data_IF_063619578305
#
_entry.id   IF_063619578305
#
_cell.length_a   1.000
_cell.length_b   1.000
_cell.length_c   1.000
_cell.angle_alpha   90.00
_cell.angle_beta   90.00
_cell.angle_gamma   90.00
#
_symmetry.space_group_name_H-M   'P 1'
#
loop_
_entity.id
_entity.type
_entity.pdbx_description
1 polymer ?
#
# COMPACT_ATOMS: atom_id res chain seq x y z
N UNK A 1 14.57 1.77 8.32
CA UNK A 1 14.99 0.63 7.93
C UNK A 1 15.05 1.66 6.19
N UNK A 2 15.03 0.83 5.38
CA UNK A 2 15.69 1.87 4.19
C UNK A 2 14.44 1.84 3.05
N UNK A 3 13.15 0.96 3.66
CA UNK A 3 12.10 1.29 3.24
C UNK A 3 11.80 2.22 2.22
N UNK A 4 12.18 3.56 3.12
CA UNK A 4 11.47 4.88 3.19
C UNK A 4 12.80 5.29 1.76
N UNK A 5 14.12 5.07 1.02
CA UNK A 5 15.17 5.02 0.50
C UNK A 5 14.78 4.11 -0.86
N UNK A 6 13.36 4.18 -1.30
CA UNK A 6 12.93 4.27 -2.52
C UNK A 6 13.44 5.64 -3.30
N UNK A 7 14.76 5.57 -3.54
CA UNK A 7 15.72 6.62 -3.62
C UNK A 7 14.53 8.40 -4.20
N UNK A 8 13.99 8.87 -2.87
CA UNK A 8 13.41 10.27 -3.06
C UNK A 8 14.34 10.77 -3.69
N UNK A 9 13.84 11.74 -4.82
CA UNK A 9 14.70 12.06 -6.01
C UNK A 9 15.98 13.45 -5.04
N UNK A 10 16.41 13.28 -4.25
CA UNK A 10 16.89 14.70 -3.78
C UNK A 10 18.08 14.19 -3.10
N UNK A 11 18.79 13.46 -4.02
CA UNK A 11 20.54 13.39 -4.40
C UNK A 11 20.57 15.30 -4.64
N UNK A 12 21.19 15.65 -4.40
CA UNK A 12 21.77 16.95 -4.41
C UNK A 12 22.26 17.87 -6.49
N UNK A 13 22.58 16.06 -6.65
CA UNK A 13 22.39 15.99 -7.82
C UNK A 13 20.79 16.57 -8.99
N UNK A 14 20.20 16.41 -8.83
CA UNK A 14 18.80 16.51 -9.24
C UNK A 14 18.37 17.96 -9.03
N UNK A 15 18.39 19.06 -8.15
CA UNK A 15 18.23 20.20 -8.38
C UNK A 15 18.62 20.89 -10.03
N UNK A 16 19.45 20.57 -10.68
CA UNK A 16 20.06 21.24 -12.16
C UNK A 16 18.90 20.52 -13.30
N UNK A 17 18.35 19.62 -13.14
CA UNK A 17 17.67 19.37 -13.65
C UNK A 17 16.27 20.10 -14.14
N UNK A 18 15.99 20.56 -15.19
CA UNK A 18 14.43 21.01 -15.58
C UNK A 18 13.59 20.21 -15.00
N UNK A 19 13.90 18.78 -15.81
CA UNK A 19 13.18 18.04 -15.61
C UNK A 19 13.65 16.16 -15.44
N UNK A 20 12.88 15.39 -15.38
CA UNK A 20 13.61 13.85 -14.89
C UNK A 20 12.84 13.10 -15.76
N UNK A 21 13.25 11.97 -16.50
CA UNK A 21 13.04 10.89 -17.21
C UNK A 21 13.29 9.67 -15.76
N UNK A 22 12.01 9.26 -15.05
CA UNK A 22 11.90 8.41 -14.65
C UNK A 22 11.59 6.92 -14.91
N UNK A 23 12.42 6.19 -15.34
CA UNK A 23 11.98 4.59 -15.58
C UNK A 23 11.61 3.67 -14.43
N UNK A 24 10.68 3.85 -14.29
CA UNK A 24 10.17 3.13 -12.79
C UNK A 24 9.33 1.92 -13.95
N UNK A 25 10.11 0.56 -13.64
CA UNK A 25 10.29 -0.52 -14.50
C UNK A 25 9.09 -0.27 -15.66
N UNK A 26 8.05 -0.66 -16.74
CA UNK A 26 7.86 -0.24 -17.76
C UNK A 26 6.70 1.17 -17.39
N UNK A 27 6.35 1.84 -16.64
CA UNK A 27 6.51 3.20 -16.85
C UNK A 27 7.56 4.68 -16.89
N UNK A 28 7.41 4.84 -17.83
CA UNK A 28 7.61 6.15 -18.18
C UNK A 28 6.78 7.31 -17.51
N UNK A 29 7.83 7.90 -16.21
CA UNK A 29 7.42 9.01 -15.96
C UNK A 29 8.55 10.47 -16.05
N UNK A 30 7.75 11.25 -16.24
CA UNK A 30 8.71 12.59 -16.43
C UNK A 30 8.03 13.39 -15.26
N UNK A 31 9.14 13.73 -14.40
CA UNK A 31 9.14 14.62 -13.02
C UNK A 31 9.79 15.76 -13.20
N UNK A 32 9.37 17.08 -12.43
CA UNK A 32 9.86 18.47 -12.28
C UNK A 32 10.13 18.14 -10.58
N UNK A 33 10.53 19.01 -10.56
CA UNK A 33 11.24 19.52 -8.72
C UNK A 33 10.71 21.27 -8.83
N UNK A 34 10.23 21.56 -8.14
CA UNK A 34 9.96 22.97 -7.64
C UNK A 34 9.39 23.61 -8.64
N UNK A 35 9.50 25.09 -8.94
CA UNK A 35 9.02 25.67 -9.70
C UNK A 35 8.83 25.65 -11.37
N UNK A 36 9.48 24.56 -11.76
CA UNK A 36 9.69 24.44 -13.34
C UNK A 36 8.82 23.21 -13.45
N UNK A 37 7.43 23.33 -13.09
CA UNK A 37 6.35 22.23 -13.59
C UNK A 37 5.48 22.50 -15.07
N UNK A 38 5.74 23.81 -15.74
CA UNK A 38 5.36 24.27 -16.63
C UNK A 38 6.05 23.34 -17.87
N UNK A 39 6.84 22.98 -17.90
CA UNK A 39 8.13 22.39 -18.80
C UNK A 39 7.22 20.79 -18.92
N UNK A 40 6.75 20.39 -18.13
CA UNK A 40 5.76 18.45 -17.70
C UNK A 40 4.87 19.33 -19.10
N UNK A 41 3.83 20.29 -19.76
CA UNK A 41 3.42 20.79 -20.36
C UNK A 41 3.56 20.25 -21.97
N UNK A 42 4.68 20.54 -22.24
CA UNK A 42 5.25 19.88 -23.38
C UNK A 42 5.28 18.10 -23.72
N UNK A 43 4.63 17.62 -22.64
CA UNK A 43 4.83 15.92 -22.60
C UNK A 43 3.33 15.78 -23.00
N UNK A 44 2.23 16.53 -22.59
CA UNK A 44 1.03 15.95 -22.03
C UNK A 44 0.61 14.95 -23.34
N UNK A 45 1.25 15.64 -24.79
CA UNK A 45 0.93 15.08 -25.87
C UNK A 45 1.54 13.89 -26.08
N UNK A 46 2.97 13.72 -25.34
CA UNK A 46 3.56 12.78 -25.92
C UNK A 46 3.08 11.09 -25.27
N UNK A 47 2.28 10.47 -26.18
CA UNK A 47 1.78 9.17 -26.03
C UNK A 47 2.40 8.29 -25.19
N UNK A 48 3.81 8.22 -25.47
CA UNK A 48 4.92 7.43 -24.62
C UNK A 48 4.92 7.61 -23.29
N UNK A 49 4.55 8.79 -22.67
CA UNK A 49 4.47 9.29 -21.68
C UNK A 49 3.05 8.64 -21.04
N UNK A 50 3.63 8.16 -19.83
CA UNK A 50 2.81 7.09 -18.82
C UNK A 50 2.39 8.14 -17.59
N UNK A 51 3.06 9.19 -17.02
CA UNK A 51 2.23 9.99 -15.85
C UNK A 51 3.71 11.71 -16.18
N UNK A 52 2.75 12.12 -15.84
CA UNK A 52 3.44 13.37 -15.50
C UNK A 52 3.28 13.82 -13.82
N UNK A 53 4.81 14.27 -13.15
CA UNK A 53 4.28 14.21 -11.70
C UNK A 53 5.65 15.71 -11.76
N UNK A 54 4.29 16.40 -10.66
CA UNK A 54 5.72 17.79 -10.08
C UNK A 54 5.22 17.12 -8.16
N UNK A 55 6.69 17.26 -8.09
CA UNK A 55 7.15 17.50 -6.91
C UNK A 55 7.13 18.99 -6.02
N UNK A 56 6.33 19.07 -5.33
CA UNK A 56 6.12 21.00 -4.98
C UNK A 56 6.62 20.71 -3.47
N UNK A 57 7.66 21.91 -3.01
CA UNK A 57 8.18 22.07 -1.61
C UNK A 57 7.23 23.22 -1.30
N UNK A 58 6.53 23.67 -2.03
CA UNK A 58 5.11 24.72 -1.54
C UNK A 58 3.71 24.24 -0.99
N UNK A 59 3.00 25.09 -0.68
CA UNK A 59 1.81 25.23 -0.34
C UNK A 59 0.95 25.05 -1.58
N UNK A 60 0.12 24.55 -1.90
CA UNK A 60 -1.21 24.14 -2.98
C UNK A 60 -1.08 24.98 -4.27
N UNK A 61 -0.23 24.59 -5.78
CA UNK A 61 -0.40 25.49 -6.40
C UNK A 61 -1.80 24.93 -7.96
N UNK A 62 -2.94 26.13 -7.05
CA UNK A 62 -3.81 26.17 -8.31
C UNK A 62 -4.40 25.97 -9.54
N UNK A 63 -2.27 26.39 -10.44
CA UNK A 63 -2.25 26.55 -11.50
C UNK A 63 -2.15 25.14 -11.97
N UNK A 64 -1.14 24.00 -11.38
CA UNK A 64 -1.28 22.05 -11.78
C UNK A 64 -2.59 22.01 -11.47
N UNK A 65 -3.43 22.01 -10.51
CA UNK A 65 -5.00 21.24 -10.36
C UNK A 65 -6.24 22.11 -11.62
N UNK A 66 -5.85 23.30 -12.05
CA UNK A 66 -6.49 23.66 -13.02
C UNK A 66 -6.35 23.17 -14.57
N UNK A 67 -4.63 22.37 -14.46
CA UNK A 67 -4.56 21.67 -15.68
C UNK A 67 -4.26 20.32 -15.60
N UNK A 68 -5.32 20.12 -14.56
CA UNK A 68 -5.77 18.39 -14.23
C UNK A 68 -5.03 17.69 -13.46
N UNK A 69 -4.14 18.44 -13.07
CA UNK A 69 -3.38 17.41 -11.53
C UNK A 69 -4.00 17.51 -10.75
N UNK A 70 -3.91 16.18 -10.28
CA UNK A 70 -4.31 16.06 -8.68
C UNK A 70 -2.97 15.94 -7.61
N UNK A 71 -3.13 16.54 -6.34
CA UNK A 71 -2.68 17.07 -5.30
C UNK A 71 -2.59 15.55 -4.44
N UNK A 72 -2.15 14.56 -4.17
CA UNK A 72 -1.26 13.29 -3.52
C UNK A 72 -0.33 13.26 -2.57
N UNK A 73 -0.62 12.52 -1.51
CA UNK A 73 0.28 11.95 -0.99
C UNK A 73 0.97 11.30 -1.67
N UNK A 74 2.58 10.50 -1.28
CA UNK A 74 3.39 9.94 -2.28
C UNK A 74 3.01 8.45 -1.34
N UNK A 75 2.72 8.50 0.09
CA UNK A 75 2.59 7.47 0.50
C UNK A 75 1.59 7.46 1.63
N UNK A 76 0.38 6.50 1.70
CA UNK A 76 -0.48 6.34 2.69
C UNK A 76 0.22 5.10 3.49
N UNK A 77 -0.47 5.34 5.28
CA UNK A 77 -0.53 4.17 5.88
C UNK A 77 -1.95 3.78 6.14
N UNK A 78 -2.15 2.02 5.97
CA UNK A 78 -3.26 1.59 6.15
C UNK A 78 -3.78 1.04 7.38
N UNK A 79 -4.86 1.93 8.30
CA UNK A 79 -4.61 2.19 9.70
C UNK A 79 -5.90 1.56 10.37
N UNK A 80 -5.80 1.11 11.34
CA UNK A 80 -7.13 0.39 11.87
C UNK A 80 -6.65 1.16 13.77
N UNK A 81 -7.85 2.07 14.28
CA UNK A 81 -8.09 2.27 15.18
C UNK A 81 -8.31 1.59 16.18
N UNK A 82 -7.32 1.10 17.00
CA UNK A 82 -7.82 -0.45 18.07
C UNK A 82 -8.49 0.04 19.21
N UNK A 83 -8.94 1.09 19.49
CA UNK A 83 -9.33 1.89 20.89
C UNK A 83 -11.06 1.90 20.68
N UNK A 84 -11.72 1.43 19.20
CA UNK A 84 -13.00 1.62 18.96
C UNK A 84 -13.61 -0.29 19.18
N UNK A 85 -12.52 -1.10 19.59
CA UNK A 85 -13.20 -2.80 20.05
C UNK A 85 -12.41 -2.56 21.35
N UNK A 86 -13.31 -3.62 22.29
CA UNK A 86 -12.91 -4.14 23.60
C UNK A 86 -12.18 -5.05 23.40
N UNK A 87 -12.44 -6.01 22.08
CA UNK A 87 -11.81 -7.74 22.41
C UNK A 87 -11.91 -7.55 20.78
N UNK A 88 -11.18 -8.62 20.60
CA UNK A 88 -11.16 -9.37 18.75
C UNK A 88 -12.16 -9.56 18.64
N UNK A 89 -13.36 -9.87 19.24
CA UNK A 89 -14.71 -10.41 19.33
C UNK A 89 -15.21 -9.50 18.82
N UNK A 90 -15.12 -8.49 19.35
CA UNK A 90 -15.86 -6.92 18.51
C UNK A 90 -15.12 -6.55 17.27
N UNK A 91 -14.33 -7.05 17.14
CA UNK A 91 -13.35 -6.24 15.66
C UNK A 91 -13.89 -7.34 14.73
N UNK A 92 -13.91 -8.37 14.97
CA UNK A 92 -14.72 -9.52 14.28
C UNK A 92 -16.26 -9.38 13.67
N UNK A 93 -16.87 -8.90 14.71
CA UNK A 93 -18.58 -8.63 14.83
C UNK A 93 -18.26 -7.29 13.67
N UNK A 94 -17.53 -6.40 13.91
CA UNK A 94 -17.75 -5.10 12.97
C UNK A 94 -17.31 -5.72 11.57
N UNK A 95 -16.63 -6.71 10.64
CA UNK A 95 -16.54 -6.86 9.53
C UNK A 95 -17.57 -7.60 8.89
N UNK A 96 -17.55 -7.66 7.28
CA UNK A 96 -18.96 -8.18 6.64
C UNK A 96 -18.77 -9.35 6.95
N UNK A 97 -20.08 -10.51 6.90
CA UNK A 97 -20.77 -11.35 7.52
C UNK A 97 -19.84 -12.52 6.80
N UNK A 98 -19.44 -12.54 5.61
CA UNK A 98 -18.28 -13.07 4.89
C UNK A 98 -17.01 -13.32 5.21
N UNK A 99 -16.55 -11.75 5.21
CA UNK A 99 -15.13 -11.78 5.68
C UNK A 99 -14.85 -12.75 7.32
N UNK A 100 -16.02 -12.06 8.08
CA UNK A 100 -15.81 -12.80 9.67
C UNK A 100 -15.96 -14.28 9.18
N UNK A 101 -16.97 -14.95 8.64
CA UNK A 101 -17.23 -16.58 8.53
C UNK A 101 -15.54 -17.27 7.81
N UNK A 102 -14.97 -16.39 7.28
CA UNK A 102 -13.73 -17.01 6.61
C UNK A 102 -12.92 -16.71 7.67
N UNK A 103 -12.36 -16.04 8.24
CA UNK A 103 -11.87 -15.94 9.81
C UNK A 103 -12.48 -16.84 10.88
N UNK A 104 -13.24 -16.90 11.43
CA UNK A 104 -14.06 -18.18 11.85
C UNK A 104 -13.98 -18.97 12.10
N UNK A 105 -13.72 -19.42 10.18
CA UNK A 105 -13.42 -20.93 9.91
C UNK A 105 -12.03 -21.17 9.25
N UNK A 106 -10.83 -20.40 9.73
CA UNK A 106 -9.93 -20.55 9.53
C UNK A 106 -9.26 -20.62 11.04
N UNK A 107 -9.97 -19.61 11.75
CA UNK A 107 -9.36 -20.22 13.63
C UNK A 107 -9.85 -21.53 13.94
N UNK A 108 -10.95 -22.11 13.64
CA UNK A 108 -11.65 -23.23 13.82
C UNK A 108 -10.71 -24.47 13.00
N UNK A 109 -10.23 -24.55 12.28
CA UNK A 109 -9.51 -25.22 11.21
C UNK A 109 -8.34 -25.48 12.67
N UNK A 110 -7.44 -24.36 12.73
CA UNK A 110 -6.11 -24.37 13.70
C UNK A 110 -6.25 -25.30 14.92
N UNK A 111 -7.84 -24.77 15.42
CA UNK A 111 -7.83 -25.50 16.38
C UNK A 111 -7.41 -26.97 16.57
N UNK A 112 -8.89 -27.47 15.31
CA UNK A 112 -8.75 -28.76 15.00
C UNK A 112 -7.71 -29.72 14.55
N UNK A 113 -6.47 -28.94 14.46
CA UNK A 113 -5.68 -29.45 13.93
C UNK A 113 -4.68 -29.68 14.53
N UNK A 114 -3.38 -30.52 14.70
CA UNK A 114 -2.00 -30.61 15.27
C UNK A 114 -0.91 -29.88 14.22
N UNK A 115 -1.25 -30.04 12.56
CA UNK A 115 -0.23 -29.83 12.33
C UNK A 115 -0.28 -28.18 11.29
N UNK A 116 -0.84 -27.11 12.05
CA UNK A 116 -0.64 -25.90 12.32
C UNK A 116 -0.84 -25.01 13.73
N UNK A 117 0.66 -24.13 13.52
CA UNK A 117 0.46 -22.93 15.10
C UNK A 117 0.46 -21.47 14.68
N UNK A 118 -0.07 -20.84 15.29
CA UNK A 118 0.57 -19.48 15.19
C UNK A 118 1.50 -19.12 16.46
N UNK A 119 2.63 -18.75 15.86
CA UNK A 119 3.75 -18.42 17.05
C UNK A 119 3.42 -16.59 16.95
N UNK A 120 3.63 -16.17 18.21
CA UNK A 120 4.18 -14.73 17.63
C UNK A 120 5.09 -14.24 18.90
N UNK A 121 6.14 -13.62 18.23
CA UNK A 121 7.15 -13.35 19.03
C UNK A 121 7.89 -11.68 19.08
N UNK A 122 7.81 -11.63 20.09
CA UNK A 122 8.40 -9.92 21.05
C UNK A 122 9.70 -9.41 20.67
N UNK A 123 10.40 -10.61 20.13
CA UNK A 123 11.94 -10.12 19.87
C UNK A 123 12.24 -11.11 18.24
N UNK A 124 12.41 -10.42 17.51
CA UNK A 124 12.33 -11.58 16.40
C UNK A 124 14.01 -12.32 16.26
N UNK A 125 13.62 -13.57 16.12
CA UNK A 125 14.39 -14.81 16.03
C UNK A 125 15.20 -14.39 14.88
N UNK A 126 17.07 -15.15 14.92
CA UNK A 126 17.57 -14.84 13.46
C UNK A 126 17.19 -15.89 12.68
N UNK A 127 17.15 -17.93 13.95
CA UNK A 127 16.54 -18.43 12.77
C UNK A 127 14.69 -18.32 11.86
N UNK A 128 14.21 -17.72 12.65
CA UNK A 128 12.80 -16.93 12.08
C UNK A 128 13.08 -16.31 11.51
N UNK A 129 13.48 -14.99 11.16
CA UNK A 129 13.77 -14.12 10.28
C UNK A 129 14.73 -14.53 9.19
N UNK A 130 15.64 -15.86 9.11
CA UNK A 130 15.93 -16.50 7.74
C UNK A 130 14.92 -17.19 7.20
N UNK A 131 14.69 -18.14 7.55
CA UNK A 131 13.55 -19.30 7.30
C UNK A 131 12.18 -17.69 6.78
N UNK A 132 11.75 -16.94 7.27
CA UNK A 132 10.96 -15.78 6.63
C UNK A 132 11.42 -15.44 5.63
N UNK A 133 12.85 -14.76 5.82
CA UNK A 133 13.79 -14.50 4.53
C UNK A 133 12.98 -15.08 2.86
N UNK A 134 13.68 -16.32 3.59
CA UNK A 134 13.19 -16.91 2.19
C UNK A 134 12.23 -17.38 1.26
N UNK A 135 11.30 -17.65 2.40
CA UNK A 135 9.44 -17.75 1.92
C UNK A 135 8.98 -16.30 1.42
N UNK A 136 9.71 -15.21 1.95
CA UNK A 136 9.60 -13.64 1.26
C UNK A 136 10.32 -13.51 -0.13
N UNK A 137 11.50 -13.94 -0.62
CA UNK A 137 12.08 -14.04 -1.82
C UNK A 137 11.44 -15.07 -2.25
N UNK A 138 10.63 -16.07 -2.20
CA UNK A 138 9.67 -16.71 -3.14
C UNK A 138 8.76 -15.77 -3.44
N UNK A 139 8.19 -15.35 -2.65
CA UNK A 139 7.00 -14.52 -2.95
C UNK A 139 7.38 -12.99 -4.04
N UNK A 140 8.23 -12.34 -3.65
CA UNK A 140 8.90 -11.36 -4.55
C UNK A 140 9.38 -11.81 -6.21
N UNK A 141 9.46 -13.30 -6.17
CA UNK A 141 10.09 -13.80 -7.58
C UNK A 141 9.03 -13.86 -8.95
N UNK A 142 7.79 -14.39 -8.00
CA UNK A 142 6.36 -14.70 -8.27
C UNK A 142 5.74 -13.46 -8.94
N UNK A 143 6.48 -11.73 -8.50
CA UNK A 143 5.56 -10.82 -8.63
C UNK A 143 6.71 -10.33 -9.68
N UNK A 144 5.88 -9.79 -11.04
CA UNK A 144 6.20 -9.13 -12.20
C UNK A 144 7.34 -8.10 -11.92
N UNK A 145 6.92 -7.28 -11.01
CA UNK A 145 7.93 -6.11 -10.49
C UNK A 145 8.27 -5.82 -9.05
N UNK A 146 8.50 -7.46 -8.71
CA UNK A 146 8.86 -7.43 -7.15
C UNK A 146 10.26 -6.79 -6.89
N UNK A 147 10.61 -6.12 -5.44
CA UNK A 147 11.55 -5.41 -5.10
C UNK A 147 11.71 -6.01 -3.96
N UNK A 148 13.24 -6.75 -3.53
CA UNK A 148 13.58 -7.28 -2.48
C UNK A 148 14.21 -6.50 -1.29
N UNK A 149 13.11 -5.94 -0.68
CA UNK A 149 13.41 -4.78 0.15
C UNK A 149 14.22 -5.08 1.23
N UNK A 150 13.07 -6.46 1.71
CA UNK A 150 13.94 -7.00 3.22
C UNK A 150 15.43 -7.35 2.93
N UNK A 151 15.92 -7.37 1.59
CA UNK A 151 17.53 -7.61 1.84
C UNK A 151 18.40 -6.96 2.54
N UNK A 152 17.62 -5.53 2.04
CA UNK A 152 18.60 -3.74 2.45
C UNK A 152 18.11 -3.96 4.25
N UNK A 153 16.90 -4.31 4.51
CA UNK A 153 16.61 -4.09 6.00
C UNK A 153 17.13 -5.35 6.69
N UNK A 154 17.13 -6.71 6.13
CA UNK A 154 17.83 -7.65 6.87
C UNK A 154 18.69 -7.31 8.23
N UNK A 155 19.78 -6.75 7.96
CA UNK A 155 20.98 -6.61 9.07
C UNK A 155 20.15 -5.45 10.27
N UNK A 156 19.10 -4.60 9.56
CA UNK A 156 18.67 -3.70 11.02
C UNK A 156 17.58 -4.49 12.14
N UNK A 157 16.87 -5.78 11.53
CA UNK A 157 16.06 -6.36 12.11
C UNK A 157 17.23 -7.37 12.82
N UNK A 158 18.29 -8.11 12.72
CA UNK A 158 18.96 -8.32 13.43
C UNK A 158 19.88 -7.44 14.58
N UNK A 159 19.81 -6.23 14.45
CA UNK A 159 20.39 -5.35 15.09
C UNK A 159 19.61 -4.46 16.22
N UNK A 160 18.29 -4.61 15.99
CA UNK A 160 17.35 -4.34 16.45
C UNK A 160 16.06 -5.18 17.08
N UNK A 161 16.51 -6.44 17.21
CA UNK A 161 15.23 -7.48 16.99
C UNK A 161 14.30 -7.02 18.09
N UNK A 162 14.50 -6.79 19.33
CA UNK A 162 13.63 -6.39 19.87
C UNK A 162 12.79 -4.71 19.81
N UNK A 163 13.32 -4.11 18.64
CA UNK A 163 12.29 -3.38 18.14
C UNK A 163 10.78 -3.83 17.27
N UNK A 164 11.50 -5.27 16.75
CA UNK A 164 10.35 -5.92 15.56
C UNK A 164 9.66 -6.95 16.64
N UNK A 165 8.41 -7.18 16.22
CA UNK A 165 7.80 -8.43 16.70
C UNK A 165 7.70 -9.70 15.33
N UNK A 166 7.31 -10.45 15.35
CA UNK A 166 7.29 -11.61 14.42
C UNK A 166 6.19 -12.30 14.58
N UNK A 167 4.87 -12.29 13.32
CA UNK A 167 3.94 -12.97 13.37
C UNK A 167 4.28 -14.50 12.51
N UNK A 168 3.88 -15.12 12.57
CA UNK A 168 4.03 -16.64 12.03
C UNK A 168 3.12 -17.60 11.89
N UNK A 169 2.52 -18.04 11.08
CA UNK A 169 1.85 -19.50 10.92
C UNK A 169 2.92 -20.94 10.53
N UNK A 170 3.24 -21.94 10.95
CA UNK A 170 3.75 -22.88 10.94
C UNK A 170 2.73 -24.39 10.11
N UNK A 171 3.35 -24.78 9.82
CA UNK A 171 2.45 -25.99 9.17
C UNK A 171 3.91 -27.27 9.78
N UNK A 172 3.48 -28.14 10.36
CA UNK A 172 4.28 -28.55 11.13
C UNK A 172 6.08 -27.60 11.66
N UNK A 173 7.12 -27.71 11.03
CA UNK A 173 7.91 -27.26 11.94
C UNK A 173 8.56 -26.21 10.45
N UNK A 174 7.90 -25.93 9.49
CA UNK A 174 7.80 -25.28 8.23
C UNK A 174 7.20 -23.80 7.86
N UNK A 175 7.81 -22.88 7.92
CA UNK A 175 7.10 -21.30 8.37
C UNK A 175 6.04 -21.26 6.42
N UNK A 176 4.45 -21.43 6.74
CA UNK A 176 4.07 -20.89 5.71
C UNK A 176 3.20 -19.51 5.18
N UNK A 177 3.55 -19.00 6.96
CA UNK A 177 3.07 -17.36 6.48
C UNK A 177 3.83 -16.51 7.51
N UNK A 178 4.15 -15.29 7.33
CA UNK A 178 4.32 -14.67 8.43
C UNK A 178 4.00 -13.50 8.18
N UNK A 179 4.43 -12.16 9.25
CA UNK A 179 4.37 -11.02 9.34
C UNK A 179 5.48 -9.94 10.07
N UNK A 180 6.39 -9.33 9.76
CA UNK A 180 7.75 -9.05 10.62
C UNK A 180 6.64 -6.77 10.61
N UNK A 181 6.37 -7.06 11.88
CA UNK A 181 6.12 -5.89 12.35
C UNK A 181 7.25 -5.12 12.97
N UNK A 182 7.45 -3.69 12.87
CA UNK A 182 7.61 -2.94 13.88
C UNK A 182 6.84 -2.07 14.92
N UNK A 183 7.50 -1.61 16.28
CA UNK A 183 6.59 -1.61 17.44
C UNK A 183 7.41 0.48 17.48
N UNK A 184 5.67 1.07 17.01
CA UNK A 184 5.86 2.53 17.24
C UNK A 184 5.19 2.69 19.12
N UNK A 185 5.25 3.55 19.37
CA UNK A 185 4.87 3.79 20.93
C UNK A 185 3.30 3.69 20.62
N UNK A 186 2.57 4.30 19.74
CA UNK A 186 1.23 4.05 19.70
C UNK A 186 0.88 3.34 18.58
N UNK A 187 1.60 2.48 18.04
CA UNK A 187 1.11 1.62 16.62
C UNK A 187 2.20 0.21 16.71
N UNK A 188 1.61 -0.64 16.54
CA UNK A 188 2.20 -2.03 15.93
C UNK A 188 1.63 -2.11 14.47
N UNK A 189 2.95 -1.84 13.37
CA UNK A 189 3.08 -1.41 11.94
C UNK A 189 3.56 -3.13 11.17
N UNK A 190 2.87 -3.57 10.49
CA UNK A 190 2.88 -4.62 9.60
C UNK A 190 4.41 -3.55 8.47
N UNK A 191 5.27 -4.20 8.30
CA UNK A 191 6.70 -3.85 7.07
C UNK A 191 6.80 -5.33 6.04
N UNK A 192 7.02 -6.17 6.40
CA UNK A 192 6.80 -7.53 5.55
C UNK A 192 5.92 -8.29 5.62
N UNK A 193 4.86 -8.60 4.14
CA UNK A 193 4.30 -10.42 4.51
C UNK A 193 4.64 -11.24 3.23
N UNK A 194 4.70 -12.19 4.07
CA UNK A 194 5.24 -13.31 3.33
C UNK A 194 4.14 -14.39 3.43
N UNK A 195 3.60 -15.74 2.53
CA UNK A 195 2.98 -16.78 2.40
C UNK A 195 3.18 -17.48 1.12
N UNK A 196 2.98 -18.73 1.46
CA UNK A 196 3.40 -20.13 1.03
C UNK A 196 2.16 -20.19 0.01
N UNK A 197 2.06 -20.10 -1.60
CA UNK A 197 1.34 -20.06 -1.54
C UNK A 197 1.00 -21.44 -2.25
N UNK A 198 1.81 -22.20 -2.09
CA UNK A 198 0.99 -23.66 -2.75
C UNK A 198 0.86 -24.38 -1.31
N UNK A 199 0.62 -23.41 0.13
CA UNK A 199 0.12 -24.09 1.07
C UNK A 199 -1.32 -23.15 1.71
N UNK A 200 -1.99 -22.44 0.58
CA UNK A 200 -2.75 -22.01 1.37
C UNK A 200 -4.65 -22.40 1.39
N UNK A 201 -4.39 -23.77 1.58
CA UNK A 201 -5.46 -24.49 1.91
C UNK A 201 -5.13 -25.37 2.76
N UNK A 202 -5.79 -26.05 4.15
CA UNK A 202 -7.19 -25.13 3.60
C UNK A 202 -7.97 -23.98 4.08
N UNK A 203 -7.08 -23.11 4.49
CA UNK A 203 -7.37 -21.65 4.95
C UNK A 203 -6.95 -20.58 4.69
N UNK A 204 -7.18 -19.30 4.44
CA UNK A 204 -6.66 -17.71 3.71
C UNK A 204 -5.70 -17.73 5.21
N UNK A 205 -4.42 -17.83 4.73
CA UNK A 205 -3.23 -17.51 5.83
C UNK A 205 -2.67 -16.16 5.66
N UNK A 206 -3.45 -15.30 4.56
CA UNK A 206 -2.92 -14.35 4.54
C UNK A 206 -4.11 -13.15 5.69
N UNK A 207 -5.66 -13.57 5.47
CA UNK A 207 -6.29 -13.24 6.19
C UNK A 207 -6.33 -13.20 7.47
N UNK A 208 -5.74 -14.41 7.85
CA UNK A 208 -5.61 -15.08 9.30
C UNK A 208 -4.30 -14.36 9.83
N UNK A 209 -3.59 -14.10 9.41
CA UNK A 209 -2.18 -13.28 9.34
C UNK A 209 -2.60 -11.74 10.18
N UNK A 210 -3.56 -11.16 8.98
CA UNK A 210 -3.75 -9.92 9.31
C UNK A 210 -4.71 -9.74 10.48
N UNK A 211 -5.80 -10.48 10.70
CA UNK A 211 -6.83 -10.74 12.14
C UNK A 211 -5.46 -11.09 13.30
N UNK A 212 -4.54 -11.92 13.37
CA UNK A 212 -3.56 -12.31 14.37
C UNK A 212 -2.98 -10.86 14.84
N UNK A 213 -2.58 -10.20 13.40
CA UNK A 213 -1.95 -8.41 13.58
C UNK A 213 -2.43 -7.93 14.52
N UNK A 214 -4.24 -7.29 14.12
CA UNK A 214 -5.02 -6.90 14.74
C UNK A 214 -5.18 -6.98 16.06
N UNK A 215 -5.33 -8.79 16.50
CA UNK A 215 -5.66 -8.82 17.81
C UNK A 215 -4.22 -8.87 18.54
N UNK A 216 -3.44 -9.03 18.25
CA UNK A 216 -2.31 -8.39 19.18
C UNK A 216 -2.13 -6.95 19.36
N UNK A 217 -2.46 -6.04 18.19
CA UNK A 217 -2.57 -4.83 18.11
C UNK A 217 -3.98 -4.19 19.60
N UNK A 218 -4.87 -4.76 19.69
CA UNK A 218 -5.68 -4.71 20.97
C UNK A 218 -5.05 -5.11 21.90
N UNK A 219 -4.77 -6.23 22.18
CA UNK A 219 -4.16 -7.42 23.42
C UNK A 219 -3.54 -6.18 23.86
N UNK A 220 -2.16 -6.17 23.50
CA UNK A 220 -1.29 -5.22 23.78
C UNK A 220 -1.48 -3.31 24.35
N UNK A 221 -2.27 -3.04 23.95
CA UNK A 221 -3.35 -1.98 24.05
C UNK A 221 -2.63 -1.05 22.99
N UNK A 222 -2.38 -1.16 22.13
CA UNK A 222 -1.94 -0.37 20.94
C UNK A 222 -2.96 0.80 20.60
N UNK A 223 -2.81 1.73 20.13
CA UNK A 223 -4.10 2.79 19.78
C UNK A 223 -3.98 2.54 18.35
N UNK A 224 -3.31 2.40 17.44
CA UNK A 224 -3.28 1.75 16.04
C UNK A 224 -2.63 0.40 15.60
N UNK A 225 -2.98 -0.34 14.74
CA UNK A 225 -2.76 -1.34 14.33
C UNK A 225 -2.36 -0.85 12.41
N UNK A 226 -1.34 -1.27 11.76
CA UNK A 226 -1.31 -0.69 10.64
C UNK A 226 -0.66 -1.99 9.69
N UNK A 227 -1.50 -2.18 8.56
CA UNK A 227 -0.85 -3.22 7.61
C UNK A 227 0.31 -2.03 6.63
N UNK A 228 0.99 -1.40 6.98
CA UNK A 228 2.00 -0.82 6.51
C UNK A 228 1.95 0.41 5.73
N UNK A 229 2.93 1.05 4.95
CA UNK A 229 2.88 1.59 3.41
C UNK A 229 2.70 1.46 2.55
N UNK A 230 1.82 1.52 1.85
CA UNK A 230 1.14 1.45 -0.13
C UNK A 230 1.81 3.21 -0.70
N UNK A 231 2.66 3.32 -1.92
CA UNK A 231 2.26 4.02 -3.26
C UNK A 231 0.49 4.59 -2.52
N UNK A 232 0.31 5.59 -3.22
CA UNK A 232 -1.55 6.71 -3.20
C UNK A 232 -1.24 6.34 -4.74
N UNK A 233 -0.40 5.56 -6.02
CA UNK A 233 -1.48 4.70 -6.69
C UNK A 233 -1.62 3.75 -7.25
N UNK A 234 -2.48 2.69 -7.13
CA UNK A 234 -2.60 1.35 -7.24
C UNK A 234 -2.74 0.73 -9.02
N UNK A 235 -2.77 -0.45 -9.86
CA UNK A 235 -2.94 -0.70 -10.64
C UNK A 235 -1.59 -1.42 -11.08
N UNK A 236 -0.71 -0.79 -10.59
CA UNK A 236 0.60 -1.03 -11.52
C UNK A 236 1.53 -1.68 -10.22
N UNK A 237 2.33 -0.71 -9.29
CA UNK A 237 3.63 -1.44 -8.54
C UNK A 237 2.16 -2.07 -7.22
N UNK A 238 1.50 -1.37 -6.81
CA UNK A 238 0.15 -2.34 -6.35
C UNK A 238 -0.83 -2.47 -6.59
N UNK A 239 -1.14 -3.85 -6.73
CA UNK A 239 -2.29 -4.48 -7.17
C UNK A 239 -3.53 -3.56 -6.58
N UNK A 240 -4.86 -3.52 -7.51
CA UNK A 240 -6.22 -3.40 -6.79
C UNK A 240 -6.25 -4.24 -5.79
N UNK A 241 -6.20 -5.64 -6.47
CA UNK A 241 -6.43 -6.29 -4.93
C UNK A 241 -5.99 -6.11 -3.81
N UNK A 242 -5.40 -6.24 -3.94
CA UNK A 242 -4.49 -5.57 -2.00
C UNK A 242 -5.32 -4.74 -1.60
N UNK A 243 -5.48 -3.25 -2.14
CA UNK A 243 -6.27 -2.45 -1.92
C UNK A 243 -7.73 -2.81 -1.39
N UNK A 244 -8.53 -3.90 -2.20
CA UNK A 244 -9.15 -4.38 -1.61
C UNK A 244 -9.02 -5.22 0.02
N UNK A 245 -8.33 -6.17 -0.45
CA UNK A 245 -8.04 -6.73 0.82
C UNK A 245 -7.85 -5.97 2.29
N UNK A 246 -7.16 -5.01 2.05
CA UNK A 246 -6.61 -4.29 3.27
C UNK A 246 -8.23 -3.32 3.48
N UNK A 247 -9.09 -2.90 3.04
CA UNK A 247 -10.48 -2.33 2.76
C UNK A 247 -11.35 -3.38 3.67
N UNK A 248 -11.45 -4.30 3.38
CA UNK A 248 -12.11 -5.63 3.86
C UNK A 248 -12.01 -6.08 5.35
N UNK A 249 -10.55 -5.47 5.69
CA UNK A 249 -10.23 -6.11 6.84
C UNK A 249 -10.78 -4.86 7.86
N UNK A 250 -11.01 -3.84 7.33
CA UNK A 250 -11.37 -2.50 8.22
C UNK A 250 -10.41 -1.30 8.42
N UNK A 251 -9.30 -1.67 7.52
CA UNK A 251 -7.93 -0.90 7.26
C UNK A 251 -8.37 0.79 6.76
N UNK A 252 -8.36 1.82 7.01
CA UNK A 252 -8.83 3.19 6.06
C UNK A 252 -7.24 3.65 5.53
N UNK A 253 -6.43 4.22 4.74
CA UNK A 253 -5.79 4.87 3.64
C UNK A 253 -6.06 6.41 4.79
N UNK A 254 -4.10 6.34 5.06
CA UNK A 254 -4.65 7.68 5.44
C UNK A 254 -2.98 8.58 5.07
N UNK A 255 -3.03 9.48 4.90
CA UNK A 255 -1.90 9.93 4.68
C UNK A 255 -0.33 9.60 5.30
N UNK A 256 0.55 9.16 5.18
CA UNK A 256 1.89 8.95 5.96
C UNK A 256 2.27 10.44 6.55
N UNK A 257 2.17 10.99 6.17
CA UNK A 257 3.13 12.25 6.80
C UNK A 257 2.09 12.70 7.89
N UNK A 258 1.39 12.95 8.14
CA UNK A 258 0.79 13.18 9.27
C UNK A 258 0.64 11.91 10.58
N UNK A 259 1.33 10.72 10.37
CA UNK A 259 2.01 9.94 10.86
C UNK A 259 3.64 9.59 11.19
N UNK A 260 4.31 11.08 11.07
CA UNK A 260 5.48 11.23 10.87
C UNK A 260 6.49 10.32 10.19
N UNK A 261 5.84 10.06 9.21
CA UNK A 261 6.78 9.62 7.86
C UNK A 261 7.27 10.37 6.65
N UNK A 262 8.55 10.27 6.64
CA UNK A 262 9.21 10.97 5.61
C UNK A 262 8.15 10.91 4.65
N UNK A 263 7.25 11.14 3.87
CA UNK A 263 7.00 11.28 2.98
C UNK A 263 6.25 12.73 2.33
N UNK A 264 6.36 12.70 1.36
CA UNK A 264 5.96 14.56 0.48
C UNK A 264 5.13 14.02 -0.54
N UNK A 265 4.08 15.23 -0.58
CA UNK A 265 3.20 15.61 -1.19
C UNK A 265 3.58 16.03 -2.73
N UNK A 266 2.88 15.74 -3.49
CA UNK A 266 3.21 15.48 -5.11
C UNK A 266 1.90 16.00 -6.39
N UNK A 267 1.87 16.79 -7.02
CA UNK A 267 0.96 17.20 -8.51
C UNK A 267 1.27 15.40 -9.01
N UNK A 268 -0.06 14.67 -9.71
CA UNK A 268 0.18 13.96 -10.65
C UNK A 268 -1.11 14.07 -11.55
N UNK A 269 -0.69 13.56 -12.86
CA UNK A 269 -1.21 13.83 -13.62
C UNK A 269 -1.29 12.51 -14.75
N UNK A 270 -2.13 11.34 -14.99
CA UNK A 270 -1.52 10.58 -15.17
C UNK A 270 -1.87 10.88 -16.74
N UNK A 271 -1.19 10.50 -17.62
CA UNK A 271 -1.36 10.19 -19.17
C UNK A 271 -1.72 9.20 -19.45
N UNK A 272 -0.78 8.09 -19.09
CA UNK A 272 -1.17 6.61 -19.67
C UNK A 272 -1.50 5.93 -19.00
N UNK A 273 -2.82 5.07 -19.26
CA UNK A 273 -3.37 3.82 -18.20
C UNK A 273 -2.90 2.39 -18.51
N UNK A 274 -2.67 2.23 -19.88
CA UNK A 274 -2.54 1.11 -20.71
C UNK A 274 -1.80 0.38 -20.15
N UNK A 275 -0.75 0.48 -19.74
CA UNK A 275 0.19 -0.16 -18.31
C UNK A 275 -0.03 -0.54 -17.27
N UNK A 276 -1.45 0.05 -17.15
CA UNK A 276 -1.92 -0.41 -15.53
C UNK A 276 -2.54 -1.46 -16.20
N UNK A 277 -3.33 -2.59 -15.22
CA UNK A 277 -4.14 -3.78 -15.51
C UNK A 277 -5.55 -3.60 -15.68
N UNK A 278 -6.32 -2.44 -16.50
CA UNK A 278 -7.13 -2.35 -16.47
C UNK A 278 -7.95 -0.97 -16.24
N UNK A 279 -7.23 -0.97 -14.71
CA UNK A 279 -7.74 0.38 -13.73
C UNK A 279 -6.79 1.01 -13.26
N UNK A 280 -6.70 2.10 -13.03
CA UNK A 280 -5.58 2.37 -11.75
C UNK A 280 -6.50 3.09 -10.75
N UNK A 281 -6.13 3.28 -9.49
CA UNK A 281 -6.72 4.14 -7.99
C UNK A 281 -5.64 5.25 -7.76
N UNK A 282 -5.93 5.84 -7.94
CA UNK A 282 -5.05 6.98 -7.58
C UNK A 282 -5.54 7.78 -5.82
N UNK A 283 -5.23 8.08 -4.94
CA UNK A 283 -5.93 8.17 -3.63
C UNK A 283 -4.67 9.68 -3.21
N UNK A 284 -5.89 10.86 -3.67
CA UNK A 284 -5.21 12.11 -3.36
C UNK A 284 -5.95 12.71 -2.24
N UNK A 285 -5.28 13.96 -2.26
CA UNK A 285 -6.14 14.57 -0.71
C UNK A 285 -7.61 15.33 -1.09
N UNK A 286 -8.26 14.90 -0.23
CA UNK A 286 -10.06 15.65 -0.45
C UNK A 286 -9.87 17.22 -1.04
N UNK A 287 -10.30 17.49 -2.34
CA UNK A 287 -10.39 18.70 -2.98
C UNK A 287 -9.11 19.21 -3.16
N UNK A 288 -8.10 17.88 -3.45
CA UNK A 288 -6.65 18.81 -3.56
C UNK A 288 -6.53 19.79 -2.34
N UNK A 289 -6.90 19.69 -1.31
CA UNK A 289 -6.59 20.05 0.24
C UNK A 289 -5.50 19.37 0.57
N UNK A 290 -4.12 19.78 0.91
CA UNK A 290 -2.64 18.97 1.57
C UNK A 290 -2.82 19.60 2.65
N UNK A 291 -3.88 20.25 3.27
CA UNK A 291 -3.85 19.75 4.96
C UNK A 291 -4.68 18.90 5.02
N UNK A 292 -6.10 18.32 4.27
CA UNK A 292 -7.21 17.34 5.01
C UNK A 292 -6.48 16.54 5.26
N UNK A 293 -6.85 15.87 6.32
CA UNK A 293 -6.52 14.17 6.35
C UNK A 293 -7.43 13.17 5.82
N UNK A 294 -8.39 13.42 5.10
CA UNK A 294 -9.61 12.65 4.60
C UNK A 294 -8.81 12.61 3.27
N UNK A 295 -9.41 11.37 1.90
CA UNK A 295 -8.70 11.50 0.70
C UNK A 295 -9.73 10.76 -0.36
N UNK A 296 -9.86 11.59 -0.87
CA UNK A 296 -10.48 11.44 -2.54
C UNK A 296 -10.14 10.25 -3.21
N UNK A 297 -10.35 9.21 -3.98
CA UNK A 297 -10.01 8.25 -5.19
C UNK A 297 -10.39 8.58 -6.30
N UNK A 298 -9.28 8.99 -6.94
CA UNK A 298 -9.83 8.89 -8.57
C UNK A 298 -9.20 7.79 -9.01
N UNK A 299 -10.44 7.17 -10.08
CA UNK A 299 -10.67 5.72 -10.62
C UNK A 299 -10.09 6.51 -11.98
N UNK A 300 -9.06 5.87 -13.04
CA UNK A 300 -9.19 6.08 -14.35
C UNK A 300 -8.86 4.33 -14.87
N UNK A 301 -9.47 5.00 -16.00
CA UNK A 301 -9.82 3.13 -16.95
C UNK A 301 -9.77 4.03 -18.61
N UNK A 302 -9.56 3.10 -19.54
CA UNK A 302 -9.08 3.34 -20.67
C UNK A 302 -10.45 2.90 -21.72
N UNK A 303 -11.95 2.05 -20.66
CA UNK A 303 -13.06 1.80 -20.72
C UNK A 303 -13.79 2.31 -20.12
N UNK A 304 -15.09 1.78 -20.41
CA UNK A 304 -16.50 2.15 -19.25
C UNK A 304 -16.41 1.13 -18.52
N UNK A 305 -15.86 1.60 -16.78
CA UNK A 305 -15.88 0.82 -15.89
C UNK A 305 -17.38 0.03 -15.48
N UNK A 306 -17.88 -1.51 -15.67
CA UNK A 306 -18.81 -1.41 -15.44
C UNK A 306 -19.27 -1.54 -13.83
N UNK A 307 -20.83 -1.14 -13.49
CA UNK A 307 -21.35 -1.10 -12.32
C UNK A 307 -20.88 -1.95 -11.04
N UNK A 308 -20.49 -3.15 -11.55
CA UNK A 308 -20.41 -4.45 -10.41
C UNK A 308 -18.96 -3.77 -10.05
N UNK A 309 -17.72 -3.45 -11.08
CA UNK A 309 -16.48 -2.81 -10.16
C UNK A 309 -16.67 -1.75 -9.44
N UNK A 310 -17.52 -0.45 -10.56
CA UNK A 310 -17.84 0.52 -9.21
C UNK A 310 -18.51 0.67 -8.21
N UNK A 311 -19.22 -0.97 -7.77
CA UNK A 311 -19.80 -0.48 -6.46
C UNK A 311 -18.21 -1.23 -5.46
N UNK A 312 -17.11 -1.93 -6.13
CA UNK A 312 -16.21 -2.83 -5.22
C UNK A 312 -15.43 -1.88 -4.89
N UNK A 313 -15.12 -0.63 -5.45
CA UNK A 313 -14.38 0.47 -5.06
C UNK A 313 -15.14 1.34 -4.22
N UNK A 314 -16.13 1.45 -3.94
CA UNK A 314 -16.94 2.78 -3.63
C UNK A 314 -16.56 2.21 -1.70
N UNK A 315 -16.26 2.87 -1.36
CA UNK A 315 -15.75 3.27 0.17
C UNK A 315 -16.67 4.23 0.95
N UNK A 316 -16.88 4.41 2.56
CA UNK A 316 -16.98 5.08 2.73
C UNK A 316 -15.92 5.88 3.31
N UNK A 317 -14.92 5.71 3.07
CA UNK A 317 -13.34 5.68 3.58
C UNK A 317 -12.80 7.17 2.23
N UNK A 318 -13.99 7.20 1.48
CA UNK A 318 -13.50 8.49 0.62
C UNK A 318 -14.71 9.68 0.75
N UNK A 319 -13.89 10.86 0.82
CA UNK A 319 -14.74 11.74 0.70
C UNK A 319 -15.86 11.82 -0.56
N UNK A 320 -14.46 11.74 -1.69
CA UNK A 320 -15.22 11.93 -3.36
C UNK A 320 -14.59 10.64 -3.89
N UNK A 321 -15.80 9.98 -4.69
CA UNK A 321 -15.24 8.76 -6.01
C UNK A 321 -15.42 9.07 -7.45
N UNK A 322 -13.77 9.70 -7.93
CA UNK A 322 -14.05 10.76 -9.72
C UNK A 322 -13.30 10.07 -10.04
N UNK A 323 -14.44 9.31 -11.08
CA UNK A 323 -14.20 8.26 -12.43
C UNK A 323 -13.79 8.82 -13.37
N UNK A 324 -12.82 9.01 -13.88
CA UNK A 324 -11.92 9.14 -15.35
C UNK A 324 -11.62 8.55 -16.23
N UNK A 325 -12.68 8.32 -17.12
CA UNK A 325 -12.97 6.80 -17.80
C UNK A 325 -12.74 7.45 -19.55
N UNK A 326 -12.50 6.80 -20.17
CA UNK A 326 -11.99 7.14 -22.08
C UNK A 326 -10.40 8.21 -21.69
N UNK A 327 -9.73 8.02 -20.52
CA UNK A 327 -8.33 9.18 -20.91
C UNK A 327 -7.44 8.97 -22.13
N UNK A 328 -8.17 8.12 -23.44
CA UNK A 328 -7.53 8.19 -24.30
C UNK A 328 -8.82 7.91 -25.53
N UNK A 329 -9.25 9.22 -25.40
CA UNK A 329 -9.92 9.08 -26.95
C UNK A 329 -8.90 9.50 -27.90
N UNK A 330 -8.35 8.12 -28.59
CA UNK A 330 -7.58 8.66 -30.03
C UNK A 330 -8.06 10.01 -30.68
N UNK A 331 -7.11 10.91 -30.86
CA UNK A 331 -7.99 12.10 -31.36
C UNK A 331 -7.55 11.04 -32.97
N UNK A 332 -9.11 10.76 -33.29
CA UNK A 332 -9.18 10.19 -34.55
C UNK A 332 -9.05 11.45 -35.65
N UNK A 333 -8.28 11.17 -35.94
CA UNK A 333 -7.61 12.19 -36.90
C UNK A 333 -8.42 11.78 -38.28
N UNK A 334 -9.98 12.72 -38.55
CA UNK A 334 -10.66 12.47 -39.95
C UNK A 334 -9.93 13.60 -40.51
#
# INVERSE_FOLDING_TARGET
MKTNNLIEPYSENISESEYILEKFKDLKIVSAYGSKWEKLRDFEKDESIDILRSYSTSDCDSKLIRDGYILKPSWILWLLENNKYNSDDDYLNSLRKKDRYEIKKSLKFLQDSHAYKITIEDSISERNLKNFYELYKGNIKSIKNGVDLLKEDYNEFLKRRTDFKGIYIYCENSIIGGILCIKRERMLRAIYLAVDKNNTQPFDVTRLLYFTLIREGISQNYELTSLGADPSLYGHMVSIGLFHIKKKMGFRPYPAKYMGEESLDLYEKLINVDKFNGIALSLAYENNDCNSNNLDCYVYSNYEIPDKERKKIMSEFFTNIIYKERCYEKSSNT
#
